data_IF_397328331415
#
_entry.id   IF_397328331415
#
_cell.length_a   1.000
_cell.length_b   1.000
_cell.length_c   1.000
_cell.angle_alpha   90.00
_cell.angle_beta   90.00
_cell.angle_gamma   90.00
#
_symmetry.space_group_name_H-M   'P 1'
#
loop_
_entity.id
_entity.type
_entity.pdbx_description
1 polymer ?
#
# COMPACT_ATOMS: atom_id res chain seq x y z
N UNK A 1 29.62 3.18 -15.47
CA UNK A 1 28.98 2.63 -16.62
C UNK A 1 27.73 2.37 -15.48
N UNK A 2 26.67 2.84 -15.62
CA UNK A 2 25.38 2.43 -15.03
C UNK A 2 24.77 1.28 -15.98
N UNK A 3 24.90 0.33 -15.37
CA UNK A 3 23.75 -1.39 -16.80
C UNK A 3 22.58 -0.58 -16.25
N UNK A 4 21.98 -0.66 -17.26
CA UNK A 4 20.40 -0.41 -16.95
C UNK A 4 19.74 -1.92 -16.60
N UNK A 5 19.17 -1.76 -14.84
CA UNK A 5 19.00 -3.64 -14.60
C UNK A 5 17.72 -3.45 -15.68
N UNK A 6 17.42 -4.24 -16.22
CA UNK A 6 15.95 -4.79 -17.20
C UNK A 6 15.18 -5.64 -16.19
N UNK A 7 14.12 -5.27 -15.70
CA UNK A 7 13.68 -6.22 -14.48
C UNK A 7 12.42 -7.01 -16.01
N UNK A 8 12.04 -8.26 -15.36
CA UNK A 8 10.79 -8.81 -16.01
C UNK A 8 9.70 -8.38 -15.95
N UNK A 9 8.79 -8.41 -16.09
CA UNK A 9 7.22 -7.57 -15.32
C UNK A 9 6.93 -8.69 -14.10
N UNK A 10 7.22 -9.70 -14.08
CA UNK A 10 6.44 -10.16 -12.80
C UNK A 10 7.36 -9.26 -11.60
N UNK A 11 8.81 -9.04 -12.04
CA UNK A 11 9.70 -8.28 -11.22
C UNK A 11 9.27 -6.96 -10.75
N UNK A 12 8.95 -6.25 -11.95
CA UNK A 12 8.59 -4.99 -11.88
C UNK A 12 7.36 -4.88 -11.74
N UNK A 13 5.82 -5.78 -11.52
CA UNK A 13 5.36 -6.05 -10.56
C UNK A 13 5.55 -5.79 -8.81
N UNK A 14 6.34 -7.05 -8.70
CA UNK A 14 6.74 -7.31 -7.65
C UNK A 14 7.29 -5.98 -6.79
N UNK A 15 8.08 -5.49 -7.62
CA UNK A 15 8.74 -4.12 -6.59
C UNK A 15 7.51 -2.93 -6.61
N UNK A 16 6.64 -2.94 -7.97
CA UNK A 16 5.78 -1.97 -7.54
C UNK A 16 4.76 -2.33 -6.00
N UNK A 17 3.72 -2.91 -6.48
CA UNK A 17 3.00 -3.68 -5.42
C UNK A 17 3.59 -4.01 -4.03
N UNK A 18 4.88 -3.97 -3.71
CA UNK A 18 5.56 -3.91 -2.20
C UNK A 18 5.69 -2.12 -2.09
N UNK A 19 6.33 -1.21 -2.98
CA UNK A 19 6.17 0.04 -2.66
C UNK A 19 4.78 0.86 -2.64
N UNK A 20 3.73 0.06 -3.11
CA UNK A 20 2.20 0.24 -2.78
C UNK A 20 2.17 0.33 -1.61
N UNK A 21 2.28 -1.12 -0.68
CA UNK A 21 1.58 -1.78 0.36
C UNK A 21 2.17 -0.93 1.23
N UNK A 22 3.65 -0.61 1.00
CA UNK A 22 4.19 0.31 2.53
C UNK A 22 3.64 1.57 2.47
N UNK A 23 3.65 2.43 0.84
CA UNK A 23 3.05 3.70 1.43
C UNK A 23 1.37 3.58 1.60
N UNK A 24 0.55 2.82 1.30
CA UNK A 24 -0.40 2.75 2.21
C UNK A 24 -0.77 2.18 3.63
N UNK A 25 0.21 2.01 3.97
CA UNK A 25 0.41 1.26 5.09
C UNK A 25 0.49 2.47 6.37
N UNK A 26 1.19 3.16 5.57
CA UNK A 26 1.96 4.45 6.58
C UNK A 26 0.83 5.41 6.37
N UNK A 27 0.31 5.69 5.29
CA UNK A 27 -1.11 6.51 5.19
C UNK A 27 -2.27 6.33 5.80
N UNK A 28 -2.77 4.85 6.35
CA UNK A 28 -3.76 4.44 7.26
C UNK A 28 -2.95 5.14 8.47
N UNK A 29 -1.66 4.37 8.99
CA UNK A 29 -0.92 4.86 10.18
C UNK A 29 -1.16 6.04 10.61
N UNK A 30 -1.58 7.44 9.32
CA UNK A 30 -1.30 8.56 9.24
C UNK A 30 -3.24 9.18 9.88
N UNK A 31 -3.98 8.17 9.06
CA UNK A 31 -5.52 8.51 9.59
C UNK A 31 -5.78 8.11 10.20
N UNK A 32 -5.22 6.90 11.43
CA UNK A 32 -5.54 6.57 12.23
C UNK A 32 -4.96 7.80 13.91
N UNK A 33 -3.83 8.11 13.02
CA UNK A 33 -3.16 9.10 14.19
C UNK A 33 -4.30 10.38 14.19
N UNK A 34 -4.61 10.90 12.97
CA UNK A 34 -5.68 12.07 13.07
C UNK A 34 -7.02 11.86 13.35
N UNK A 35 -7.31 10.93 13.74
CA UNK A 35 -8.94 10.28 14.06
C UNK A 35 -8.69 10.55 15.35
N UNK A 36 -9.66 11.39 15.91
CA UNK A 36 -9.60 12.17 17.33
C UNK A 36 -10.12 10.96 18.24
N UNK A 37 -10.99 10.34 17.51
CA UNK A 37 -12.18 9.28 18.60
C UNK A 37 -12.25 8.08 18.01
N UNK A 38 -11.81 7.26 19.10
CA UNK A 38 -11.96 5.82 19.20
C UNK A 38 -12.95 5.23 18.78
N UNK A 39 -12.97 4.77 17.79
CA UNK A 39 -14.07 4.47 17.26
C UNK A 39 -14.35 3.10 16.10
N UNK A 40 -15.61 2.18 15.50
CA UNK A 40 -15.32 1.18 14.62
C UNK A 40 -14.53 1.57 13.23
N UNK A 41 -14.76 2.79 12.60
CA UNK A 41 -13.88 3.39 11.64
C UNK A 41 -12.02 2.75 12.32
N UNK A 42 -11.79 3.81 12.98
CA UNK A 42 -10.24 3.60 13.53
C UNK A 42 -10.00 2.41 13.40
N UNK A 43 -10.93 1.50 14.21
CA UNK A 43 -10.57 -0.19 14.69
C UNK A 43 -10.13 -0.88 13.31
N UNK A 44 -11.25 -0.51 12.28
CA UNK A 44 -10.85 -1.26 10.72
C UNK A 44 -10.09 -0.62 9.98
N UNK A 45 -9.43 1.20 9.99
CA UNK A 45 -8.04 1.63 9.67
C UNK A 45 -6.66 0.87 10.14
N UNK A 46 -6.98 0.66 11.68
CA UNK A 46 -5.91 -0.10 12.18
C UNK A 46 -5.46 -2.02 11.75
N UNK A 47 -6.68 -2.47 11.99
CA UNK A 47 -6.90 -3.51 11.05
C UNK A 47 -6.22 -3.89 9.78
N UNK A 48 -6.69 -2.89 8.92
CA UNK A 48 -6.17 -2.75 7.44
C UNK A 48 -4.74 -2.67 7.72
N UNK A 49 -4.13 -1.73 8.04
CA UNK A 49 -2.44 -1.47 8.34
C UNK A 49 -2.20 -2.31 8.67
N UNK A 50 -2.64 -3.42 9.98
CA UNK A 50 -1.86 -4.27 9.99
C UNK A 50 -2.03 -5.49 8.67
N UNK A 51 -2.81 -5.62 8.14
CA UNK A 51 -3.19 -6.64 6.72
C UNK A 51 -2.06 -6.58 6.01
N UNK A 52 -1.28 -4.46 5.44
CA UNK A 52 -1.31 -4.03 4.33
C UNK A 52 0.59 -4.28 5.11
N UNK A 53 1.04 -3.95 5.95
CA UNK A 53 2.48 -4.53 6.89
C UNK A 53 2.83 -5.63 6.67
N UNK A 54 1.51 -6.50 7.12
CA UNK A 54 1.69 -8.37 6.86
C UNK A 54 2.41 -8.60 5.42
N UNK A 55 1.32 -7.68 4.74
CA UNK A 55 1.83 -7.88 3.04
C UNK A 55 3.08 -7.21 2.51
N UNK A 56 3.52 -6.35 2.74
CA UNK A 56 4.40 -6.01 2.33
C UNK A 56 6.13 -6.19 2.80
N UNK A 57 5.84 -7.22 4.46
CA UNK A 57 7.23 -7.76 4.76
C UNK A 57 7.19 -9.22 3.72
N UNK A 58 5.80 -9.38 2.97
CA UNK A 58 5.62 -10.93 2.32
C UNK A 58 6.63 -10.48 1.04
N UNK A 59 6.09 -9.66 0.46
CA UNK A 59 6.51 -8.86 -0.86
C UNK A 59 8.30 -8.38 -0.69
N UNK A 60 8.50 -7.95 0.02
CA UNK A 60 9.70 -7.97 0.87
C UNK A 60 10.36 -8.76 0.68
N UNK A 61 9.77 -10.10 1.18
CA UNK A 61 10.87 -11.06 1.34
C UNK A 61 11.40 -12.24 -0.26
N UNK A 62 9.71 -11.81 -0.97
CA UNK A 62 10.18 -12.28 -2.12
C UNK A 62 11.23 -11.48 -3.15
N UNK A 63 11.36 -10.37 -3.17
CA UNK A 63 12.19 -9.21 -3.11
C UNK A 63 13.61 -9.11 -3.24
N UNK A 64 13.79 -9.64 -1.85
CA UNK A 64 15.23 -10.89 -1.38
C UNK A 64 15.37 -11.84 -1.81
N UNK A 65 14.86 -12.64 -2.10
CA UNK A 65 14.78 -14.22 -2.47
C UNK A 65 15.15 -14.41 -3.83
N UNK A 66 14.78 -13.20 -4.66
CA UNK A 66 15.39 -13.16 -6.06
C UNK A 66 16.45 -12.13 -6.20
N UNK A 67 17.27 -11.66 -5.26
CA UNK A 67 18.04 -10.40 -5.12
C UNK A 67 17.62 -9.63 -6.14
N UNK A 68 16.16 -8.81 -5.84
CA UNK A 68 15.53 -7.56 -6.63
C UNK A 68 16.31 -6.46 -6.05
N UNK A 69 16.66 -6.81 -4.50
CA UNK A 69 16.76 -5.71 -3.83
C UNK A 69 17.68 -4.94 -4.46
N UNK A 70 17.20 -3.67 -4.98
CA UNK A 70 18.16 -2.67 -5.44
C UNK A 70 19.08 -2.34 -4.46
N UNK A 71 20.48 -2.39 -4.83
CA UNK A 71 21.45 -1.60 -3.89
C UNK A 71 20.78 -0.31 -3.77
N UNK A 72 20.18 -0.04 -2.73
CA UNK A 72 19.54 1.34 -1.64
C UNK A 72 18.53 1.61 -2.47
N UNK A 73 17.32 0.95 -2.70
CA UNK A 73 15.31 2.05 -2.59
C UNK A 73 15.49 1.44 -1.21
N UNK A 74 16.19 2.28 -0.22
CA UNK A 74 15.81 3.20 0.20
C UNK A 74 14.56 3.76 -0.62
N UNK A 75 13.19 3.75 -0.64
CA UNK A 75 12.14 4.32 -0.69
C UNK A 75 12.32 5.35 -0.39
N UNK A 76 12.46 6.26 -0.85
CA UNK A 76 13.75 7.37 0.27
C UNK A 76 12.71 8.07 1.00
N UNK A 77 13.10 7.56 1.91
CA UNK A 77 12.72 7.84 3.44
C UNK A 77 11.70 9.60 3.53
N UNK A 78 12.99 10.63 2.75
CA UNK A 78 12.15 11.66 2.02
C UNK A 78 11.19 11.29 1.41
N UNK A 79 10.68 10.63 -0.17
CA UNK A 79 9.64 10.43 -0.99
C UNK A 79 8.48 10.33 0.22
N UNK A 80 8.93 8.78 0.72
CA UNK A 80 7.78 8.32 1.64
C UNK A 80 7.12 9.50 2.48
N UNK A 81 8.44 10.58 3.04
CA UNK A 81 7.84 11.47 4.20
C UNK A 81 7.34 12.60 3.54
N UNK A 82 7.97 13.12 2.17
CA UNK A 82 6.82 14.15 1.27
C UNK A 82 5.53 13.31 0.95
N UNK A 83 4.97 12.18 1.19
CA UNK A 83 3.87 11.72 0.37
C UNK A 83 2.98 11.52 1.74
N UNK A 84 3.69 11.56 2.80
CA UNK A 84 3.18 11.48 4.50
C UNK A 84 2.57 13.18 4.26
N UNK A 85 3.52 14.15 4.27
CA UNK A 85 3.98 14.91 4.31
C UNK A 85 2.51 16.22 3.80
N UNK A 86 2.40 15.93 2.19
CA UNK A 86 1.32 15.93 1.36
C UNK A 86 0.07 15.40 1.69
N UNK A 87 -0.27 14.15 1.95
CA UNK A 87 -1.21 13.65 2.95
C UNK A 87 -1.78 14.42 4.20
N UNK A 88 -0.83 14.79 4.94
CA UNK A 88 -1.02 15.51 6.77
C UNK A 88 -1.47 16.98 6.43
N UNK A 89 -0.91 17.75 4.95
CA UNK A 89 -1.24 19.09 5.21
C UNK A 89 -2.66 19.02 3.99
N UNK A 90 -3.33 17.03 3.32
CA UNK A 90 -4.40 17.68 3.14
C UNK A 90 -5.70 17.16 4.13
N UNK A 91 -5.12 16.30 5.58
CA UNK A 91 -5.66 15.93 6.49
C UNK A 91 -5.83 17.19 7.35
N UNK A 92 -5.36 18.14 7.70
CA UNK A 92 -5.40 19.38 8.28
C UNK A 92 -6.79 20.42 7.63
N UNK A 93 -6.62 19.64 6.18
CA UNK A 93 -8.12 21.01 5.61
C UNK A 93 -9.00 20.32 4.82
N UNK A 94 -9.30 18.78 5.53
CA UNK A 94 -10.82 18.10 4.92
C UNK A 94 -11.40 17.17 6.08
N UNK A 95 -12.72 17.00 5.93
CA UNK A 95 -13.43 16.30 6.78
C UNK A 95 -13.53 14.62 6.37
N UNK A 96 -13.73 13.98 7.58
CA UNK A 96 -13.80 12.64 7.36
C UNK A 96 -13.95 11.81 6.24
N UNK A 97 -15.07 12.64 4.95
CA UNK A 97 -15.67 12.03 4.10
C UNK A 97 -14.57 12.19 2.69
N UNK A 98 -13.69 13.14 2.76
CA UNK A 98 -12.38 13.26 1.62
C UNK A 98 -11.37 12.19 2.34
N UNK A 99 -10.98 12.28 3.30
CA UNK A 99 -10.10 10.95 3.77
C UNK A 99 -10.42 9.68 3.34
N UNK A 100 -11.72 9.55 3.36
CA UNK A 100 -12.23 8.19 3.01
C UNK A 100 -11.83 8.08 1.80
N UNK A 101 -12.29 9.03 0.88
CA UNK A 101 -12.33 9.00 -0.43
C UNK A 101 -11.04 8.40 -1.27
N UNK A 102 -9.80 9.34 -0.06
CA UNK A 102 -8.57 8.95 -0.59
C UNK A 102 -7.83 8.02 -0.32
N UNK A 103 -8.47 7.40 1.23
CA UNK A 103 -8.03 6.04 1.06
C UNK A 103 -8.78 4.93 -0.16
N UNK A 104 -10.08 5.14 -0.35
CA UNK A 104 -10.53 3.87 -1.54
C UNK A 104 -10.05 4.61 -2.78
N UNK A 105 -9.22 5.83 -3.48
CA UNK A 105 -8.83 5.70 -4.27
C UNK A 105 -7.27 4.82 -4.15
N UNK A 106 -6.60 5.10 -3.33
CA UNK A 106 -5.27 4.28 -3.18
C UNK A 106 -5.40 2.81 -2.81
N UNK A 107 -6.38 2.45 -2.51
CA UNK A 107 -6.54 1.24 -2.21
C UNK A 107 -6.96 0.14 -3.52
N UNK A 108 -7.74 1.12 -4.59
CA UNK A 108 -8.24 1.00 -6.06
C UNK A 108 -6.47 0.63 -6.85
N UNK A 109 -5.75 1.67 -6.47
CA UNK A 109 -4.45 1.26 -6.96
C UNK A 109 -3.63 0.56 -6.58
N UNK A 110 -3.40 -0.31 -5.26
CA UNK A 110 -3.12 -1.04 -4.69
C UNK A 110 -3.71 -2.18 -5.43
N UNK A 111 -5.22 -2.94 -5.29
CA UNK A 111 -5.65 -3.83 -6.62
C UNK A 111 -5.20 -3.66 -7.74
N UNK A 112 -5.14 -2.92 -8.65
CA UNK A 112 -4.65 -2.59 -9.66
C UNK A 112 -3.36 -3.71 -10.23
N UNK A 113 -2.60 -2.91 -8.82
CA UNK A 113 -1.11 -3.67 -9.16
C UNK A 113 -0.99 -5.12 -8.28
N UNK A 114 -1.50 -5.79 -7.46
CA UNK A 114 -1.55 -6.93 -7.18
C UNK A 114 -2.26 -7.76 -8.00
N UNK A 115 -3.42 -7.60 -8.87
CA UNK A 115 -3.92 -7.85 -10.14
C UNK A 115 -2.90 -8.16 -11.69
N UNK A 116 -1.86 -7.00 -11.55
CA UNK A 116 -0.61 -7.24 -12.49
C UNK A 116 0.02 -8.52 -12.28
N UNK A 117 0.25 -8.17 -10.73
CA UNK A 117 1.19 -9.47 -10.19
C UNK A 117 0.67 -10.59 -10.10
N UNK A 118 -0.38 -10.97 -10.07
CA UNK A 118 -0.85 -12.34 -10.44
C UNK A 118 -1.26 -12.57 -11.30
N UNK A 119 -1.17 -12.05 -12.66
CA UNK A 119 -1.59 -12.21 -13.85
C UNK A 119 0.19 -12.82 -14.52
N UNK A 120 1.39 -12.11 -13.69
CA UNK A 120 2.38 -12.50 -13.91
C UNK A 120 3.01 -13.26 -13.74
N UNK A 121 2.79 -13.60 -12.20
CA UNK A 121 3.16 -14.91 -11.16
C UNK A 121 1.89 -16.32 -11.62
N UNK A 122 2.52 -17.49 -11.24
CA UNK A 122 1.74 -18.27 -11.26
C UNK A 122 1.22 -18.88 -9.96
N UNK A 123 0.27 -18.65 -9.17
CA UNK A 123 -0.66 -18.77 -8.25
C UNK A 123 0.26 -18.57 -6.61
N UNK A 124 -0.66 -17.44 -6.30
CA UNK A 124 -0.44 -16.31 -5.63
C UNK A 124 -1.38 -16.24 -3.82
N UNK A 125 -1.37 -16.69 -3.44
CA UNK A 125 -2.66 -17.23 -2.38
C UNK A 125 -2.98 -15.90 -1.59
N UNK A 126 -1.32 -15.17 -1.12
CA UNK A 126 -1.49 -14.37 -0.04
C UNK A 126 -1.54 -12.77 -0.81
N UNK A 127 -1.61 -13.06 -2.31
CA UNK A 127 -2.01 -11.82 -3.06
C UNK A 127 -3.05 -11.61 -3.12
N UNK A 128 -3.94 -12.98 -3.57
CA UNK A 128 -5.29 -12.96 -3.77
C UNK A 128 -6.25 -12.51 -2.32
N UNK A 129 -5.58 -13.01 -1.15
CA UNK A 129 -5.92 -12.34 -0.12
C UNK A 129 -5.92 -10.89 0.14
N UNK A 130 -4.64 -10.20 0.03
CA UNK A 130 -4.76 -9.19 0.17
C UNK A 130 -5.37 -8.19 -1.13
N UNK A 131 -5.82 -8.74 -2.11
CA UNK A 131 -6.70 -8.28 -3.13
C UNK A 131 -8.12 -7.87 -2.48
N UNK A 132 -8.79 -9.27 -2.26
CA UNK A 132 -10.05 -9.46 -1.52
C UNK A 132 -10.06 -8.46 -0.66
N UNK A 133 -9.34 -8.32 0.74
CA UNK A 133 -9.21 -7.50 1.66
C UNK A 133 -9.71 -6.03 1.36
N UNK A 134 -8.89 -5.54 0.34
CA UNK A 134 -8.75 -4.14 -0.05
C UNK A 134 -9.59 -4.18 -0.82
N UNK A 135 -10.41 -4.91 -1.42
CA UNK A 135 -12.24 -4.68 -1.93
C UNK A 135 -12.75 -4.40 -1.12
N UNK A 136 -12.71 -5.40 0.10
CA UNK A 136 -13.47 -5.20 1.39
C UNK A 136 -13.37 -3.58 1.94
N UNK A 137 -12.54 -3.48 1.80
CA UNK A 137 -11.78 -2.31 2.34
C UNK A 137 -12.89 -0.89 1.55
N UNK A 138 -12.63 -0.86 0.53
CA UNK A 138 -12.97 0.15 -0.47
C UNK A 138 -14.36 -0.09 -0.29
N UNK A 139 -14.90 -0.98 -0.05
CA UNK A 139 -16.47 -0.94 0.10
C UNK A 139 -17.16 -0.46 1.18
N UNK A 140 -16.42 -0.76 2.33
CA UNK A 140 -16.69 -0.14 3.59
C UNK A 140 -16.70 1.11 3.59
N UNK A 141 -15.53 1.92 3.17
CA UNK A 141 -15.11 3.23 2.84
C UNK A 141 -15.93 4.22 1.92
N UNK A 142 -16.93 3.59 0.84
CA UNK A 142 -17.78 3.98 0.49
C UNK A 142 -19.53 3.97 1.40
N UNK A 143 -19.50 3.42 1.95
CA UNK A 143 -20.72 3.14 3.05
C UNK A 143 -21.21 3.94 3.55
N UNK A 144 -20.32 4.87 4.18
CA UNK A 144 -20.52 5.85 5.37
C UNK A 144 -20.51 7.33 4.46
#
# INVERSE_FOLDING_TARGET
MNEQTVYTDEQAALIEAHTHACALAQRYGHACDALLDDGDLKDRLQARREELASLSEELEKRIRAQDLLPHDVNVDREDLARLADRFREWLDHERHAHLQRALADREAELIDRLELLREASVDDSEIEAADTAGRRMMASLKEN
#
